data_IF_147948477384
#
_entry.id   IF_147948477384
#
_cell.length_a   1.000
_cell.length_b   1.000
_cell.length_c   1.000
_cell.angle_alpha   90.00
_cell.angle_beta   90.00
_cell.angle_gamma   90.00
#
_symmetry.space_group_name_H-M   'P 1'
#
loop_
_entity.id
_entity.type
_entity.pdbx_description
1 polymer ?
#
# COMPACT_ATOMS: atom_id res chain seq x y z
N UNK A 1 8.20 11.93 16.11
CA UNK A 1 8.16 11.43 15.06
C UNK A 1 9.60 10.92 15.55
N UNK A 2 9.32 9.37 15.27
CA UNK A 2 10.03 8.23 15.74
C UNK A 2 11.62 8.02 14.21
N UNK A 3 12.59 8.40 15.25
CA UNK A 3 13.81 7.90 14.13
C UNK A 3 14.39 6.65 14.79
N UNK A 4 14.88 5.74 13.06
CA UNK A 4 15.09 4.88 12.93
C UNK A 4 16.13 4.30 14.17
N UNK A 5 16.16 3.39 14.46
CA UNK A 5 17.26 2.97 15.76
C UNK A 5 18.16 2.73 15.10
N UNK A 6 19.55 2.66 14.97
CA UNK A 6 21.04 2.54 14.51
C UNK A 6 21.42 2.47 16.10
N UNK A 7 22.83 1.18 15.43
CA UNK A 7 23.68 1.18 16.63
C UNK A 7 24.27 2.59 16.87
N UNK A 8 24.67 3.52 16.38
CA UNK A 8 25.28 4.93 16.51
C UNK A 8 24.50 5.84 17.13
N UNK A 9 23.13 5.80 17.29
CA UNK A 9 21.94 6.27 17.83
C UNK A 9 21.37 5.48 19.00
N UNK A 10 21.62 4.38 19.04
CA UNK A 10 20.91 3.79 20.30
C UNK A 10 22.02 4.09 21.34
N UNK A 11 21.48 3.97 23.05
CA UNK A 11 22.45 4.24 24.15
C UNK A 11 22.43 3.04 24.50
N UNK A 12 23.65 2.55 24.36
CA UNK A 12 24.33 0.84 25.01
C UNK A 12 24.21 0.97 26.25
N UNK A 13 24.37 1.70 26.96
CA UNK A 13 24.08 2.15 28.75
C UNK A 13 22.56 1.85 29.33
N UNK A 14 21.83 1.91 28.15
CA UNK A 14 20.28 2.10 28.80
C UNK A 14 19.75 0.53 28.69
N UNK A 15 19.34 -0.16 29.37
CA UNK A 15 18.47 -1.40 28.74
C UNK A 15 17.74 -1.71 27.98
N UNK A 16 16.75 -0.76 27.86
CA UNK A 16 15.87 -0.31 27.20
C UNK A 16 15.96 0.05 25.49
N UNK A 17 17.59 0.82 25.35
CA UNK A 17 17.39 0.92 23.92
C UNK A 17 18.80 0.70 23.36
N UNK A 18 19.49 -0.12 24.08
CA UNK A 18 20.80 -0.77 24.03
C UNK A 18 20.55 -1.77 22.75
N UNK A 19 19.74 -2.50 22.72
CA UNK A 19 19.20 -3.43 21.25
C UNK A 19 18.56 -3.18 20.82
N UNK A 20 17.63 -1.81 20.70
CA UNK A 20 16.69 -1.60 19.34
C UNK A 20 16.91 -1.35 18.25
N UNK A 21 18.84 -1.05 17.89
CA UNK A 21 18.49 -1.17 16.39
C UNK A 21 18.96 -2.60 15.60
N UNK A 22 18.92 -3.80 16.46
CA UNK A 22 19.36 -4.86 16.31
C UNK A 22 17.68 -5.93 15.97
N UNK A 23 16.69 -4.99 16.74
CA UNK A 23 15.25 -5.79 16.18
C UNK A 23 14.52 -4.95 14.78
N UNK A 24 15.05 -4.24 14.35
CA UNK A 24 14.40 -3.62 12.76
C UNK A 24 14.54 -4.43 11.91
N UNK A 25 15.64 -5.35 11.65
CA UNK A 25 15.58 -6.21 10.55
C UNK A 25 15.45 -7.78 10.69
N UNK A 26 14.64 -8.14 11.68
CA UNK A 26 14.84 -9.60 11.93
C UNK A 26 14.70 -10.70 11.07
N UNK A 27 15.48 -11.61 10.35
CA UNK A 27 14.95 -12.73 9.43
C UNK A 27 13.67 -13.00 9.33
N UNK A 28 12.80 -12.86 8.83
CA UNK A 28 11.21 -13.94 8.30
C UNK A 28 11.24 -14.83 7.37
N UNK A 29 10.06 -15.01 6.67
CA UNK A 29 9.45 -16.24 5.69
C UNK A 29 10.66 -15.21 4.25
N UNK A 30 11.06 -15.62 3.47
CA UNK A 30 11.77 -15.33 2.18
C UNK A 30 12.62 -13.73 2.41
N UNK A 31 12.19 -13.19 2.00
CA UNK A 31 13.01 -12.32 1.45
C UNK A 31 12.66 -10.64 2.82
N UNK A 32 11.16 -10.94 2.93
CA UNK A 32 10.72 -9.19 4.16
C UNK A 32 11.98 -9.87 5.03
N UNK A 33 11.92 -8.51 6.00
CA UNK A 33 12.06 -8.47 7.57
C UNK A 33 11.32 -8.81 8.00
N UNK A 34 10.99 -9.38 9.44
CA UNK A 34 10.17 -9.40 10.51
C UNK A 34 10.62 -7.62 11.48
N UNK A 35 9.28 -6.84 11.17
CA UNK A 35 9.61 -5.60 11.66
C UNK A 35 9.49 -5.71 12.86
N UNK A 36 9.28 -4.98 14.05
CA UNK A 36 9.07 -4.62 15.64
C UNK A 36 8.14 -3.45 15.82
N UNK A 37 7.45 -3.58 16.67
CA UNK A 37 7.04 -2.02 16.69
C UNK A 37 7.80 -1.01 18.03
N UNK A 38 7.90 -0.19 18.16
CA UNK A 38 8.62 0.35 18.58
C UNK A 38 8.58 0.23 20.56
N UNK A 39 7.58 0.02 20.70
CA UNK A 39 6.93 -0.30 22.21
C UNK A 39 7.91 -1.81 22.33
N UNK A 40 7.02 -2.95 21.58
CA UNK A 40 8.15 -4.24 21.96
C UNK A 40 9.06 -4.36 21.57
N UNK A 41 10.15 -3.32 20.96
CA UNK A 41 11.50 -3.38 20.84
C UNK A 41 12.41 -3.06 21.98
N UNK A 42 11.49 -1.87 22.85
CA UNK A 42 11.84 -1.71 24.73
C UNK A 42 11.76 -2.65 25.35
N UNK A 43 10.50 -3.35 25.18
CA UNK A 43 10.92 -4.42 26.27
C UNK A 43 11.58 -5.77 26.13
N UNK A 44 11.88 -5.52 24.26
CA UNK A 44 12.72 -6.93 24.29
C UNK A 44 14.04 -6.44 24.98
N UNK A 45 14.30 -5.34 24.35
CA UNK A 45 15.96 -4.65 24.46
C UNK A 45 15.85 -5.25 26.32
N UNK A 46 14.98 -4.69 27.02
CA UNK A 46 15.41 -5.21 28.26
C UNK A 46 15.24 -6.60 29.02
N UNK A 47 14.51 -7.45 28.42
CA UNK A 47 14.29 -8.72 28.61
C UNK A 47 15.71 -9.43 28.11
N UNK A 48 16.13 -9.02 26.77
CA UNK A 48 17.89 -9.62 26.73
C UNK A 48 18.55 -8.87 28.02
N UNK A 49 18.67 -7.93 27.71
CA UNK A 49 19.52 -6.94 28.48
C UNK A 49 19.52 -7.92 30.36
N UNK A 50 18.34 -7.99 30.71
CA UNK A 50 18.14 -9.01 31.91
C UNK A 50 18.57 -10.47 31.75
N UNK A 51 18.55 -11.03 30.74
CA UNK A 51 19.06 -12.16 30.46
C UNK A 51 20.82 -12.05 30.32
N UNK A 52 21.25 -11.30 30.30
CA UNK A 52 22.43 -10.77 30.50
C UNK A 52 23.37 -10.64 29.34
N UNK A 53 22.85 -10.33 28.38
CA UNK A 53 23.32 -10.00 26.66
C UNK A 53 24.04 -8.66 26.80
N UNK A 54 25.08 -8.13 26.34
CA UNK A 54 25.96 -7.40 25.97
C UNK A 54 26.54 -7.73 24.65
N UNK A 55 26.39 -6.13 23.81
CA UNK A 55 27.05 -5.88 22.55
C UNK A 55 28.66 -5.97 22.80
N UNK A 56 29.60 -6.53 22.04
CA UNK A 56 30.72 -6.62 21.97
C UNK A 56 31.06 -6.49 20.55
N UNK A 57 31.34 -5.01 19.94
CA UNK A 57 31.78 -4.54 18.95
C UNK A 57 32.76 -5.32 17.93
N UNK A 58 34.00 -5.94 18.60
CA UNK A 58 34.71 -6.71 18.24
C UNK A 58 34.19 -8.24 17.50
N UNK A 59 33.43 -8.55 18.14
CA UNK A 59 32.52 -9.55 17.84
C UNK A 59 31.47 -9.90 16.47
N UNK A 60 31.36 -8.27 16.19
CA UNK A 60 29.99 -7.63 15.29
C UNK A 60 30.48 -8.13 13.68
N UNK A 61 29.76 -9.22 13.38
CA UNK A 61 30.69 -9.58 12.04
C UNK A 61 29.61 -9.07 10.90
N UNK A 62 28.41 -8.52 11.09
CA UNK A 62 26.90 -7.80 10.45
C UNK A 62 26.46 -6.67 10.90
N UNK A 63 26.64 -5.46 10.39
CA UNK A 63 25.41 -4.50 10.56
C UNK A 63 24.29 -4.06 9.80
N UNK A 64 23.53 -3.10 10.38
CA UNK A 64 22.05 -2.71 9.90
C UNK A 64 22.35 -2.26 8.97
N UNK A 65 21.92 -2.09 7.64
CA UNK A 65 21.35 -0.71 6.51
C UNK A 65 20.06 -0.27 6.68
N UNK A 66 20.10 1.31 7.23
CA UNK A 66 18.78 1.69 7.41
C UNK A 66 18.57 2.26 5.87
N UNK A 67 16.81 2.41 5.38
CA UNK A 67 16.63 2.33 4.55
C UNK A 67 17.21 3.28 3.33
N UNK A 68 17.45 3.92 2.45
CA UNK A 68 17.97 4.52 1.39
C UNK A 68 17.28 5.68 0.88
N UNK A 69 16.28 4.65 0.58
CA UNK A 69 14.73 5.77 -0.17
C UNK A 69 13.89 5.48 0.64
N UNK A 70 12.75 6.10 0.18
CA UNK A 70 11.25 6.63 1.37
C UNK A 70 11.73 6.61 2.08
N UNK A 71 10.36 6.52 2.84
CA UNK A 71 10.34 7.08 4.49
C UNK A 71 10.77 6.66 5.34
N UNK A 72 11.72 7.08 6.94
CA UNK A 72 12.84 6.58 7.37
C UNK A 72 12.32 6.65 8.58
N UNK A 73 10.82 5.38 8.85
CA UNK A 73 10.17 4.93 9.69
C UNK A 73 10.20 3.62 9.82
N UNK A 74 10.39 3.49 11.08
CA UNK A 74 10.69 2.00 11.56
C UNK A 74 10.04 0.72 10.98
N UNK A 75 9.04 0.95 10.35
CA UNK A 75 8.07 -0.16 9.67
C UNK A 75 8.52 0.33 8.43
N UNK A 76 9.50 0.55 7.72
CA UNK A 76 9.87 0.57 6.09
C UNK A 76 10.50 -0.42 6.17
N UNK A 77 10.26 -1.73 5.13
CA UNK A 77 10.96 -3.12 5.18
C UNK A 77 12.12 -2.93 4.35
N UNK A 78 12.23 -1.50 3.63
CA UNK A 78 13.67 -1.38 2.75
C UNK A 78 14.98 -1.82 3.66
N UNK A 79 15.01 -1.96 5.00
CA UNK A 79 16.04 -1.90 5.55
C UNK A 79 16.90 -3.77 5.47
N UNK A 80 18.15 -3.44 5.35
CA UNK A 80 18.86 -4.68 5.17
C UNK A 80 20.29 -5.18 6.35
N UNK A 81 20.76 -6.07 6.37
CA UNK A 81 21.70 -6.98 7.09
C UNK A 81 22.76 -7.19 5.97
N UNK A 82 23.48 -6.39 6.14
CA UNK A 82 24.92 -6.48 5.38
C UNK A 82 25.93 -7.24 6.22
N UNK A 83 27.03 -7.42 5.40
CA UNK A 83 28.60 -8.01 6.24
C UNK A 83 28.89 -5.76 6.91
N UNK A 84 29.78 -6.41 8.49
CA UNK A 84 30.41 -5.18 8.60
C UNK A 84 30.82 -4.18 7.81
N UNK A 85 32.25 -4.81 6.90
CA UNK A 85 33.11 -4.43 6.06
C UNK A 85 32.22 -3.60 4.78
N UNK A 86 30.86 -4.22 4.73
CA UNK A 86 30.67 -3.55 3.33
C UNK A 86 30.12 -1.79 3.64
N UNK A 87 30.74 -1.26 2.23
CA UNK A 87 30.71 0.25 2.13
C UNK A 87 29.67 0.63 2.57
N UNK A 88 29.60 1.95 3.04
CA UNK A 88 27.99 2.53 3.13
C UNK A 88 27.82 3.01 1.78
N UNK A 89 26.68 3.02 1.16
CA UNK A 89 26.17 3.80 0.33
C UNK A 89 26.42 4.91 0.38
N UNK A 90 26.27 5.91 -0.92
CA UNK A 90 26.25 7.13 -1.11
C UNK A 90 25.03 8.11 -0.46
N UNK A 91 25.32 8.74 0.34
CA UNK A 91 24.04 9.04 0.45
C UNK A 91 22.96 10.23 -0.48
N UNK A 92 21.80 9.73 -0.73
CA UNK A 92 20.94 9.92 -1.37
C UNK A 92 20.77 11.38 -1.37
N UNK A 93 22.04 12.31 -2.43
CA UNK A 93 20.95 13.78 -2.34
C UNK A 93 20.42 13.83 -3.49
N UNK A 94 19.01 14.82 -2.77
CA UNK A 94 18.24 15.08 -3.96
C UNK A 94 18.93 16.05 -5.09
N UNK A 95 17.99 16.30 -5.62
CA UNK A 95 18.89 17.36 -6.94
C UNK A 95 18.62 18.55 -6.76
N UNK A 96 19.29 19.44 -6.54
CA UNK A 96 19.65 20.62 -5.71
C UNK A 96 18.45 21.49 -6.98
N UNK A 97 17.61 22.09 -7.30
CA UNK A 97 16.68 22.73 -7.34
C UNK A 97 17.43 24.11 -8.09
N UNK A 98 18.51 24.85 -6.96
CA UNK A 98 18.92 26.36 -6.79
C UNK A 98 20.15 25.93 -8.05
N UNK A 99 20.91 24.59 -8.27
CA UNK A 99 21.07 24.89 -9.26
C UNK A 99 21.28 24.77 -10.70
N UNK A 100 19.53 24.65 -10.87
CA UNK A 100 18.94 24.71 -11.63
C UNK A 100 18.95 26.15 -12.34
N UNK A 101 18.73 26.78 -14.00
CA UNK A 101 18.08 27.75 -14.53
C UNK A 101 16.43 28.16 -13.78
N UNK A 102 16.01 29.32 -13.64
CA UNK A 102 14.58 29.33 -13.71
C UNK A 102 13.69 28.85 -14.35
N UNK A 103 13.99 28.35 -16.28
CA UNK A 103 13.11 27.98 -16.90
C UNK A 103 13.12 26.15 -16.41
N UNK A 104 14.12 25.85 -16.23
CA UNK A 104 14.30 24.11 -15.84
C UNK A 104 13.73 24.01 -14.24
N UNK A 105 13.65 24.96 -13.48
CA UNK A 105 13.12 24.57 -12.23
C UNK A 105 11.51 24.90 -12.78
N UNK A 106 11.08 25.94 -13.34
CA UNK A 106 9.45 25.98 -13.74
C UNK A 106 8.73 24.70 -14.49
N UNK A 107 9.74 24.13 -15.27
CA UNK A 107 9.34 22.22 -16.39
C UNK A 107 9.14 21.54 -15.24
N UNK A 108 10.11 21.47 -13.72
CA UNK A 108 9.93 20.00 -13.10
C UNK A 108 8.91 20.44 -12.10
N UNK A 109 8.54 22.24 -11.79
CA UNK A 109 7.15 22.16 -10.87
C UNK A 109 6.08 22.11 -12.16
N UNK A 110 6.33 22.25 -13.33
CA UNK A 110 5.11 21.56 -13.77
C UNK A 110 4.96 20.14 -14.05
N UNK A 111 6.01 19.47 -14.18
CA UNK A 111 5.95 17.44 -14.55
C UNK A 111 5.11 17.40 -12.60
N UNK A 112 6.11 18.06 -11.74
CA UNK A 112 5.24 17.64 -10.40
C UNK A 112 4.11 18.09 -9.75
N UNK A 113 3.61 19.10 -10.67
CA UNK A 113 1.50 19.47 -10.28
C UNK A 113 0.77 18.43 -11.63
N UNK A 114 1.51 17.97 -13.00
CA UNK A 114 0.75 16.93 -13.12
C UNK A 114 0.43 15.41 -12.92
N UNK A 115 1.83 15.17 -11.63
CA UNK A 115 1.94 14.29 -11.20
C UNK A 115 1.19 14.34 -9.80
N UNK A 116 1.08 15.58 -9.27
CA UNK A 116 0.49 15.50 -7.69
C UNK A 116 -1.48 15.10 -8.18
N UNK A 117 -1.20 16.16 -9.36
CA UNK A 117 -2.84 16.00 -9.91
C UNK A 117 -3.31 14.32 -10.55
N UNK A 118 -2.30 13.48 -10.67
CA UNK A 118 -3.00 11.93 -11.04
C UNK A 118 -2.73 10.97 -9.33
N UNK A 119 -3.35 12.20 -8.31
CA UNK A 119 -3.93 11.77 -7.01
C UNK A 119 -5.16 12.27 -7.16
N UNK A 120 -5.59 10.77 -7.86
CA UNK A 120 -6.54 10.03 -7.19
C UNK A 120 -5.96 8.64 -7.73
N UNK A 121 -6.11 7.97 -6.58
CA UNK A 121 -6.37 5.98 -7.21
C UNK A 121 -8.11 6.24 -7.65
N UNK A 122 -8.55 5.59 -8.91
CA UNK A 122 -9.72 5.73 -8.87
C UNK A 122 -9.90 4.82 -7.90
N UNK A 123 -10.96 5.54 -7.16
CA UNK A 123 -11.50 4.47 -6.16
C UNK A 123 -11.77 3.19 -6.67
N UNK A 124 -11.00 2.44 -5.89
CA UNK A 124 -11.43 0.98 -6.48
C UNK A 124 -13.12 0.46 -5.67
N UNK A 125 -14.24 1.11 -6.50
CA UNK A 125 -15.53 1.25 -6.43
C UNK A 125 -15.11 -0.02 -5.37
N UNK A 126 -15.78 0.14 -3.86
CA UNK A 126 -15.83 -0.75 -2.90
C UNK A 126 -16.28 -1.84 -3.18
N UNK A 127 -17.74 -1.93 -4.01
CA UNK A 127 -18.01 -3.59 -4.64
C UNK A 127 -17.17 -3.57 -5.59
N UNK A 128 -16.17 -4.38 -5.06
CA UNK A 128 -15.95 -6.02 -5.83
C UNK A 128 -17.75 -6.06 -6.68
N UNK A 129 -17.78 -5.82 -8.02
CA UNK A 129 -18.91 -6.55 -8.81
C UNK A 129 -18.44 -7.40 -9.23
N UNK A 130 -19.60 -8.66 -8.21
CA UNK A 130 -19.66 -10.01 -8.20
C UNK A 130 -20.26 -10.10 -9.73
N UNK A 131 -19.47 -10.12 -10.83
CA UNK A 131 -20.32 -10.77 -11.88
C UNK A 131 -21.32 -12.00 -11.87
N UNK A 132 -21.95 -11.45 -11.29
CA UNK A 132 -23.12 -12.44 -11.32
C UNK A 132 -23.84 -12.66 -13.07
N UNK A 133 -23.68 -13.59 -13.27
CA UNK A 133 -24.22 -14.19 -14.90
C UNK A 133 -25.56 -13.13 -15.16
N UNK A 134 -24.82 -12.00 -15.88
CA UNK A 134 -26.36 -10.77 -16.27
C UNK A 134 -27.63 -11.10 -16.91
N UNK A 135 -28.24 -10.49 -16.44
CA UNK A 135 -29.57 -11.03 -16.49
C UNK A 135 -29.65 -10.66 -17.70
N UNK A 136 -30.49 -12.12 -18.62
CA UNK A 136 -30.50 -12.12 -19.52
C UNK A 136 -32.34 -12.72 -19.84
N UNK A 137 -33.02 -11.48 -20.37
CA UNK A 137 -34.91 -11.57 -20.47
C UNK A 137 -35.15 -12.63 -21.18
N UNK A 138 -34.60 -12.98 -22.22
CA UNK A 138 -34.55 -14.12 -23.05
C UNK A 138 -35.16 -15.87 -22.53
N UNK A 139 -34.48 -15.88 -21.31
CA UNK A 139 -34.21 -17.23 -20.90
C UNK A 139 -35.58 -17.44 -19.72
N UNK A 140 -35.81 -16.45 -19.29
CA UNK A 140 -37.22 -15.87 -18.21
C UNK A 140 -38.37 -15.78 -18.98
N UNK A 141 -39.52 -16.16 -18.12
CA UNK A 141 -41.25 -15.72 -18.54
C UNK A 141 -41.45 -13.95 -18.44
N UNK A 142 -42.37 -13.53 -18.90
CA UNK A 142 -42.84 -12.52 -18.77
C UNK A 142 -43.09 -11.91 -17.36
N UNK A 143 -44.22 -12.79 -16.60
CA UNK A 143 -44.12 -12.27 -15.33
C UNK A 143 -43.00 -12.25 -14.35
N UNK A 144 -41.48 -13.20 -14.40
CA UNK A 144 -40.53 -13.03 -13.67
C UNK A 144 -39.81 -11.99 -14.74
N UNK A 145 -39.19 -11.76 -15.81
CA UNK A 145 -38.49 -10.59 -16.19
C UNK A 145 -39.32 -9.10 -15.76
N UNK A 146 -40.88 -9.09 -15.44
CA UNK A 146 -41.79 -7.76 -14.70
C UNK A 146 -41.54 -8.44 -13.30
N UNK A 147 -41.32 -9.01 -12.61
CA UNK A 147 -40.96 -9.11 -11.56
C UNK A 147 -39.97 -8.58 -11.15
N UNK A 148 -38.39 -9.26 -11.67
CA UNK A 148 -37.18 -8.86 -11.55
C UNK A 148 -37.08 -7.26 -11.77
N UNK A 149 -37.97 -6.61 -13.18
CA UNK A 149 -37.59 -4.97 -13.33
C UNK A 149 -38.53 -4.24 -12.45
N UNK A 150 -38.81 -5.06 -11.46
CA UNK A 150 -39.87 -3.94 -10.42
C UNK A 150 -38.89 -3.33 -9.18
N UNK A 151 -37.90 -4.51 -8.87
CA UNK A 151 -36.81 -4.42 -7.65
C UNK A 151 -35.39 -3.48 -8.60
N UNK A 152 -35.51 -3.58 -9.99
CA UNK A 152 -34.14 -3.36 -10.58
C UNK A 152 -33.67 -1.41 -10.76
N UNK A 153 -32.62 -1.35 -10.37
CA UNK A 153 -32.14 0.71 -10.79
C UNK A 153 -32.63 0.68 -11.85
N UNK A 154 -32.79 2.00 -12.15
CA UNK A 154 -33.17 2.61 -13.55
C UNK A 154 -32.07 2.29 -14.43
N UNK A 155 -30.42 2.26 -14.19
CA UNK A 155 -30.15 1.60 -15.65
C UNK A 155 -30.10 0.50 -15.96
N UNK A 156 -30.22 -0.67 -14.91
CA UNK A 156 -30.99 -2.11 -15.12
C UNK A 156 -31.71 -2.28 -15.82
N UNK A 157 -32.94 -1.57 -15.75
CA UNK A 157 -34.74 -1.54 -16.27
C UNK A 157 -34.13 -0.91 -17.87
N UNK A 158 -33.17 0.07 -18.09
CA UNK A 158 -33.13 0.61 -19.67
C UNK A 158 -32.32 -0.72 -20.21
N UNK A 159 -31.34 -1.56 -19.72
CA UNK A 159 -30.43 -2.00 -20.41
C UNK A 159 -31.53 -3.48 -20.41
N UNK A 160 -32.06 -4.13 -20.14
CA UNK A 160 -32.85 -5.49 -19.89
C UNK A 160 -34.01 -4.80 -20.74
N UNK A 161 -34.51 -3.75 -20.95
CA UNK A 161 -35.53 -3.53 -21.65
C UNK A 161 -34.90 -3.26 -23.65
N UNK A 162 -33.80 -2.44 -23.09
CA UNK A 162 -32.80 -2.24 -24.60
C UNK A 162 -32.67 -4.17 -24.98
N UNK A 163 -32.52 -5.06 -24.28
CA UNK A 163 -31.93 -6.19 -24.75
C UNK A 163 -33.19 -7.05 -24.61
N UNK A 164 -34.49 -6.80 -24.47
CA UNK A 164 -36.07 -7.50 -24.43
C UNK A 164 -36.05 -6.57 -26.01
N UNK A 165 -35.80 -5.59 -26.49
CA UNK A 165 -36.47 -4.42 -27.74
C UNK A 165 -35.79 -4.80 -29.19
N UNK A 166 -34.73 -5.47 -28.53
CA UNK A 166 -33.15 -5.94 -29.46
C UNK A 166 -33.59 -7.53 -30.02
N UNK A 167 -33.97 -8.37 -28.76
CA UNK A 167 -34.41 -9.92 -28.85
C UNK A 167 -36.11 -10.27 -28.89
N UNK A 168 -37.24 -10.62 -28.00
CA UNK A 168 -38.03 -11.51 -28.30
C UNK A 168 -38.95 -10.56 -28.43
N UNK A 169 -38.74 -9.06 -28.15
CA UNK A 169 -39.72 -7.75 -28.07
C UNK A 169 -41.01 -8.37 -27.24
N UNK A 170 -41.24 -8.79 -26.11
CA UNK A 170 -42.79 -9.11 -25.90
C UNK A 170 -43.68 -8.25 -25.15
N UNK A 171 -44.78 -8.34 -25.67
CA UNK A 171 -45.93 -6.81 -25.81
C UNK A 171 -46.15 -6.66 -24.37
N UNK A 172 -45.80 -7.88 -23.35
CA UNK A 172 -46.56 -7.32 -22.04
C UNK A 172 -45.44 -7.28 -21.20
N UNK A 173 -44.12 -6.65 -21.52
CA UNK A 173 -43.30 -6.34 -21.08
C UNK A 173 -43.21 -4.65 -21.67
N UNK A 174 -43.40 -4.90 -22.99
CA UNK A 174 -43.09 -3.37 -23.79
C UNK A 174 -44.24 -2.39 -23.04
N UNK A 175 -45.27 -2.77 -22.96
CA UNK A 175 -46.08 -2.26 -23.04
C UNK A 175 -46.47 -1.26 -21.57
N UNK A 176 -45.87 -2.28 -20.61
CA UNK A 176 -46.06 -1.59 -19.21
C UNK A 176 -44.26 -0.49 -19.05
N UNK A 177 -43.41 -1.15 -19.89
CA UNK A 177 -42.18 0.04 -19.78
C UNK A 177 -41.94 1.04 -20.87
N UNK A 178 -43.15 1.19 -21.51
CA UNK A 178 -42.98 2.58 -22.62
C UNK A 178 -42.37 3.68 -22.39
N UNK A 179 -41.41 3.70 -23.12
CA UNK A 179 -40.79 5.48 -23.17
C UNK A 179 -39.22 5.38 -21.48
N UNK A 180 -38.89 3.72 -21.38
CA UNK A 180 -37.97 3.83 -20.79
C UNK A 180 -36.71 3.52 -21.70
#
# INVERSE_FOLDING_TARGET
MHRFPTLSNCDQGKPEDAFQWAFVALPFEGSTPFMIQPEARKEWSQLFWDLGFRHFPELQTRKVRPPIRGGTHTLNPSVTVVDVNDPDPEEFKGPDMSAYTVHEQAIVAEQLRHLQNQGDRPDVDETASVVADQFNPADHSVSYVLGYLHHATDFERRRVIAAEMTGKRRDGIMRRYKGI
#
